data_IF_466148498505
#
_entry.id   IF_466148498505
#
_cell.length_a   1.000
_cell.length_b   1.000
_cell.length_c   1.000
_cell.angle_alpha   90.00
_cell.angle_beta   90.00
_cell.angle_gamma   90.00
#
_symmetry.space_group_name_H-M   'P 1'
#
loop_
_entity.id
_entity.type
_entity.pdbx_description
1 polymer ?
#
# COMPACT_ATOMS: atom_id res chain seq x y z
N UNK A 1 -7.08 6.26 -1.18
CA UNK A 1 -7.44 5.77 -2.27
C UNK A 1 -6.47 5.00 -2.92
N UNK A 2 -6.03 3.76 -1.93
CA UNK A 2 -5.20 2.79 -1.95
C UNK A 2 -6.21 1.55 -1.99
N UNK A 3 -6.51 0.50 -2.51
CA UNK A 3 -6.57 -0.77 -2.76
C UNK A 3 -5.61 -1.67 -2.71
N UNK A 4 -5.26 -2.77 -1.91
CA UNK A 4 -4.60 -4.16 -1.92
C UNK A 4 -4.80 -5.33 -2.30
N UNK A 5 -4.36 -6.27 -2.18
CA UNK A 5 -5.40 -7.46 -2.94
C UNK A 5 -3.32 -8.60 -2.80
N UNK A 6 -4.23 -9.46 -1.89
CA UNK A 6 -3.37 -10.27 -1.56
C UNK A 6 -3.66 -12.14 -1.92
N UNK A 7 -2.76 -12.88 -1.93
CA UNK A 7 -2.84 -14.49 -2.00
C UNK A 7 -2.42 -14.76 -0.76
N UNK A 8 -3.09 -15.25 0.27
CA UNK A 8 -2.75 -15.93 1.38
C UNK A 8 -3.35 -17.62 1.55
N UNK A 9 -2.56 -18.53 1.88
CA UNK A 9 -2.64 -19.40 1.80
C UNK A 9 -3.54 -19.86 3.39
N UNK A 10 -3.89 -18.91 3.86
CA UNK A 10 -4.78 -19.43 4.91
C UNK A 10 -5.93 -19.85 4.41
N UNK A 11 -7.17 -20.46 4.78
CA UNK A 11 -8.71 -20.48 4.42
C UNK A 11 -9.24 -19.75 5.26
N UNK A 12 -10.11 -19.20 4.60
CA UNK A 12 -11.23 -18.18 5.69
C UNK A 12 -12.61 -18.88 5.24
N UNK A 13 -12.95 -20.05 6.69
CA UNK A 13 -14.03 -20.76 6.06
C UNK A 13 -15.58 -19.72 5.78
N UNK A 14 -15.23 -18.02 6.22
CA UNK A 14 -16.77 -17.38 5.89
C UNK A 14 -16.35 -16.14 6.01
N UNK A 15 -16.98 -14.84 5.05
CA UNK A 15 -16.72 -13.59 5.44
C UNK A 15 -17.46 -13.26 6.81
N UNK A 16 -16.23 -12.17 7.64
CA UNK A 16 -16.61 -11.58 9.42
C UNK A 16 -16.09 -10.07 8.97
N UNK A 17 -17.15 -9.36 9.52
CA UNK A 17 -16.77 -7.64 9.48
C UNK A 17 -15.97 -7.13 10.61
N UNK A 18 -15.09 -6.67 10.31
CA UNK A 18 -14.55 -5.95 11.15
C UNK A 18 -14.20 -4.42 11.13
N UNK A 19 -15.13 -3.53 12.33
CA UNK A 19 -15.48 -2.38 12.18
C UNK A 19 -13.45 -1.38 12.45
N UNK A 20 -13.29 -1.82 13.61
CA UNK A 20 -11.93 -1.42 13.86
C UNK A 20 -11.02 -2.83 13.63
N UNK A 21 -10.12 -2.40 12.76
CA UNK A 21 -9.02 -3.66 12.08
C UNK A 21 -7.82 -2.90 12.74
N UNK A 22 -7.69 -1.68 13.15
CA UNK A 22 -6.49 -1.53 14.60
C UNK A 22 -6.57 -2.29 16.04
N UNK A 23 -7.79 -2.04 16.48
CA UNK A 23 -8.01 -2.72 17.87
C UNK A 23 -8.04 -4.64 17.69
N UNK A 24 -8.66 -5.01 16.23
CA UNK A 24 -8.49 -6.55 16.38
C UNK A 24 -7.12 -7.23 15.82
N UNK A 25 -6.18 -6.08 15.56
CA UNK A 25 -4.81 -6.60 14.80
C UNK A 25 -3.73 -6.64 16.45
N UNK A 26 -4.25 -5.43 17.26
CA UNK A 26 -4.17 -5.73 18.33
C UNK A 26 -4.38 -6.40 19.74
N UNK A 27 -5.39 -6.94 19.33
CA UNK A 27 -6.17 -8.05 20.20
C UNK A 27 -5.28 -9.48 19.63
N UNK A 28 -5.36 -9.49 18.50
CA UNK A 28 -4.40 -11.02 18.21
C UNK A 28 -3.02 -10.62 18.37
N UNK A 29 -2.30 -9.93 18.06
CA UNK A 29 -1.24 -9.70 18.88
C UNK A 29 -0.54 -10.08 20.61
N UNK A 30 -1.66 -9.83 21.32
CA UNK A 30 -1.50 -10.32 22.87
C UNK A 30 -1.24 -11.63 23.08
N UNK A 31 -1.02 -12.31 22.00
CA UNK A 31 -1.04 -13.58 21.46
C UNK A 31 0.28 -13.73 21.14
N UNK A 32 1.84 -14.34 20.93
CA UNK A 32 2.44 -14.69 20.59
C UNK A 32 2.48 -16.08 19.24
N UNK A 33 1.46 -16.91 19.48
CA UNK A 33 1.15 -17.66 18.57
C UNK A 33 -0.37 -17.87 18.45
N UNK A 34 -0.93 -17.13 17.82
CA UNK A 34 -2.35 -17.15 17.83
C UNK A 34 -3.13 -18.32 16.91
N UNK A 35 -4.38 -18.80 17.22
CA UNK A 35 -4.88 -19.53 16.80
C UNK A 35 -6.49 -18.88 16.77
N UNK A 36 -6.82 -18.28 15.68
CA UNK A 36 -7.92 -17.45 15.29
C UNK A 36 -9.25 -18.53 14.87
N UNK A 37 -10.29 -19.12 15.58
CA UNK A 37 -11.19 -19.27 15.27
C UNK A 37 -12.66 -18.00 14.63
N UNK A 38 -12.81 -18.20 13.50
CA UNK A 38 -13.63 -17.67 12.90
C UNK A 38 -15.06 -18.38 12.54
N UNK A 39 -15.12 -19.74 12.61
CA UNK A 39 -16.26 -20.56 12.36
C UNK A 39 -17.07 -21.00 13.59
N UNK A 40 -16.67 -21.04 14.51
CA UNK A 40 -17.24 -21.58 15.52
C UNK A 40 -18.27 -20.72 16.15
N UNK A 41 -18.46 -19.52 15.74
CA UNK A 41 -20.04 -18.67 15.87
C UNK A 41 -19.76 -17.63 14.76
N UNK A 42 -21.06 -17.53 15.03
CA UNK A 42 -21.63 -15.85 14.02
C UNK A 42 -21.52 -15.33 14.19
N UNK A 43 -21.08 -14.71 15.71
CA UNK A 43 -21.34 -13.18 15.96
C UNK A 43 -19.87 -12.87 16.53
N UNK A 44 -19.09 -13.74 16.93
CA UNK A 44 -17.38 -12.86 17.32
C UNK A 44 -16.60 -14.46 16.57
N UNK A 45 -15.35 -13.74 16.43
CA UNK A 45 -13.85 -14.81 16.57
C UNK A 45 -13.41 -15.51 17.75
N UNK A 46 -12.83 -16.61 17.87
CA UNK A 46 -11.77 -16.41 19.24
C UNK A 46 -10.41 -16.42 18.84
N UNK A 47 -10.15 -15.86 19.69
CA UNK A 47 -8.72 -15.79 19.27
C UNK A 47 -7.85 -16.25 20.79
N UNK A 48 -7.05 -17.45 20.72
CA UNK A 48 -6.57 -18.14 21.35
C UNK A 48 -4.81 -18.49 21.66
N UNK A 49 -4.48 -18.49 22.98
CA UNK A 49 -2.69 -19.50 22.19
C UNK A 49 -3.04 -20.17 23.59
N UNK A 50 -2.89 -21.97 23.27
CA UNK A 50 -3.12 -22.63 24.05
C UNK A 50 -4.49 -22.67 24.34
N UNK A 51 -4.06 -23.69 25.85
CA UNK A 51 -5.13 -23.11 27.18
C UNK A 51 -5.07 -22.18 27.52
N UNK A 52 -3.98 -21.82 27.82
CA UNK A 52 -3.98 -20.35 28.58
C UNK A 52 -4.40 -18.76 28.50
N UNK A 53 -4.21 -18.45 27.51
CA UNK A 53 -5.29 -17.44 26.37
C UNK A 53 -6.16 -17.28 25.85
N UNK A 54 -7.08 -16.46 26.28
CA UNK A 54 -8.20 -16.29 25.07
C UNK A 54 -9.33 -15.18 25.42
N UNK A 55 -9.38 -14.95 23.98
CA UNK A 55 -10.21 -13.13 23.48
C UNK A 55 -10.98 -13.91 22.95
N UNK A 56 -12.99 -12.69 23.30
CA UNK A 56 -13.77 -12.98 22.06
C UNK A 56 -13.20 -11.76 21.47
N UNK A 57 -13.38 -11.50 20.29
CA UNK A 57 -13.77 -10.38 19.48
C UNK A 57 -14.79 -10.13 18.49
N UNK A 58 -15.67 -9.78 18.93
CA UNK A 58 -17.31 -9.60 17.97
C UNK A 58 -16.97 -8.61 16.85
N UNK A 59 -17.64 -9.48 15.64
CA UNK A 59 -18.18 -9.13 14.55
C UNK A 59 -18.75 -7.58 14.29
N UNK A 60 -18.37 -6.94 13.57
CA UNK A 60 -19.57 -5.63 13.35
C UNK A 60 -20.65 -6.49 12.35
N UNK A 61 -21.68 -5.16 12.13
CA UNK A 61 -22.31 -5.69 10.89
C UNK A 61 -22.35 -5.15 9.55
N UNK A 62 -22.05 -6.21 8.71
CA UNK A 62 -21.31 -6.00 7.23
C UNK A 62 -22.34 -4.42 6.57
N UNK A 63 -23.05 -4.12 6.68
CA UNK A 63 -23.76 -2.89 6.34
C UNK A 63 -23.03 -1.52 6.60
N UNK A 64 -22.04 -2.04 7.73
CA UNK A 64 -21.12 -0.49 8.33
C UNK A 64 -19.62 -0.58 7.71
N UNK A 65 -19.26 -1.90 7.36
CA UNK A 65 -18.20 -1.63 6.32
C UNK A 65 -18.06 -1.11 5.14
N UNK A 66 -17.07 -0.28 4.71
CA UNK A 66 -16.78 -0.11 3.10
C UNK A 66 -16.17 -1.12 2.68
N UNK A 67 -16.75 -2.09 2.04
CA UNK A 67 -16.08 -3.42 1.16
C UNK A 67 -15.17 -2.82 0.29
N UNK A 68 -14.22 -3.39 -0.49
CA UNK A 68 -13.59 -3.13 -1.88
C UNK A 68 -14.85 -3.04 -2.84
N UNK A 69 -14.73 -2.63 -4.08
CA UNK A 69 -15.45 -3.31 -5.08
C UNK A 69 -15.28 -4.56 -5.49
N UNK A 70 -15.98 -4.76 -5.95
CA UNK A 70 -16.08 -6.56 -6.78
C UNK A 70 -15.41 -6.54 -7.81
N UNK A 71 -15.43 -5.38 -8.78
CA UNK A 71 -14.70 -5.60 -9.76
C UNK A 71 -13.20 -5.79 -9.75
N UNK A 72 -12.43 -6.94 -10.27
CA UNK A 72 -10.98 -6.50 -10.72
C UNK A 72 -10.30 -5.68 -10.68
N UNK A 73 -9.28 -5.12 -9.79
CA UNK A 73 -9.03 -3.92 -10.73
C UNK A 73 -7.77 -4.43 -11.42
N UNK A 74 -7.66 -3.63 -12.55
CA UNK A 74 -6.61 -3.44 -13.53
C UNK A 74 -5.87 -2.63 -14.21
N UNK A 75 -4.65 -2.29 -14.06
CA UNK A 75 -4.23 -1.39 -15.21
C UNK A 75 -4.30 -0.80 -16.48
N UNK A 76 -4.96 0.03 -16.58
CA UNK A 76 -5.37 0.25 -18.12
C UNK A 76 -4.19 1.04 -18.81
N UNK A 77 -2.93 0.75 -18.66
CA UNK A 77 -1.89 1.10 -19.79
C UNK A 77 -0.80 0.70 -18.96
N UNK A 78 0.61 0.16 -19.45
CA UNK A 78 1.92 0.09 -18.86
C UNK A 78 2.55 1.25 -18.96
N UNK A 79 2.58 2.71 -18.77
CA UNK A 79 3.46 3.38 -19.64
C UNK A 79 4.41 3.63 -18.88
N UNK A 80 4.85 3.45 -17.75
CA UNK A 80 6.22 3.49 -17.44
C UNK A 80 6.33 2.35 -16.22
N UNK A 81 6.99 1.66 -16.31
CA UNK A 81 7.51 0.68 -15.13
C UNK A 81 9.24 0.53 -14.96
N UNK A 82 9.56 0.22 -13.19
CA UNK A 82 10.59 0.30 -13.07
C UNK A 82 10.95 -0.68 -11.63
N UNK A 83 12.36 -1.29 -10.82
CA UNK A 83 12.17 -1.58 -9.80
C UNK A 83 12.34 -0.94 -9.14
N UNK A 84 11.82 -0.97 -7.90
CA UNK A 84 11.90 -0.48 -6.54
C UNK A 84 12.30 -1.25 -5.29
N UNK A 85 13.71 -1.32 -5.59
CA UNK A 85 14.20 -2.06 -4.07
C UNK A 85 13.78 -1.66 -2.74
N UNK A 86 13.82 -2.69 -1.73
CA UNK A 86 13.32 -2.16 -0.48
C UNK A 86 14.31 -0.99 0.37
N UNK A 87 15.40 -0.88 -0.16
CA UNK A 87 16.13 0.19 0.29
C UNK A 87 16.01 1.55 -0.53
N UNK A 88 15.82 1.66 -1.23
CA UNK A 88 15.21 2.88 -1.75
C UNK A 88 13.92 3.29 -1.61
N UNK A 89 12.84 2.32 -1.39
CA UNK A 89 11.53 2.95 -0.46
C UNK A 89 11.56 3.21 0.76
N UNK A 90 12.53 2.59 1.69
CA UNK A 90 12.78 2.83 2.87
C UNK A 90 13.89 4.05 2.93
N UNK A 91 14.67 4.83 2.01
CA UNK A 91 15.34 5.80 2.02
C UNK A 91 14.45 6.80 1.65
N UNK A 92 13.32 6.57 1.04
CA UNK A 92 12.38 7.39 0.28
C UNK A 92 11.11 7.96 1.81
N UNK A 93 10.83 6.71 2.25
CA UNK A 93 9.98 6.88 3.11
C UNK A 93 10.10 8.03 4.43
N UNK A 94 11.73 7.29 4.79
CA UNK A 94 12.59 7.84 5.74
C UNK A 94 12.92 9.28 5.74
N UNK A 95 13.13 10.02 4.59
CA UNK A 95 13.49 11.20 3.90
C UNK A 95 12.75 11.69 4.22
N UNK A 96 11.01 11.86 3.76
CA UNK A 96 9.91 12.32 4.12
C UNK A 96 9.54 12.07 5.26
N UNK A 97 9.37 11.51 6.28
CA UNK A 97 9.42 11.63 7.38
C UNK A 97 10.22 12.40 7.96
N UNK A 98 11.44 12.26 8.02
CA UNK A 98 12.36 13.51 8.38
C UNK A 98 12.50 14.75 8.02
N UNK A 99 12.08 15.08 7.25
CA UNK A 99 12.23 16.62 6.45
C UNK A 99 10.73 17.16 6.33
N UNK A 100 9.56 15.94 6.74
CA UNK A 100 7.95 16.84 6.86
C UNK A 100 7.58 17.03 5.16
N UNK A 101 8.26 16.11 4.23
CA UNK A 101 7.31 16.42 3.15
C UNK A 101 6.17 15.42 2.89
N UNK A 102 5.19 16.46 2.27
CA UNK A 102 4.15 15.47 1.94
C UNK A 102 3.80 15.01 0.75
N UNK A 103 4.31 14.87 -0.34
CA UNK A 103 4.56 14.70 -1.62
C UNK A 103 5.35 13.28 -2.37
N UNK A 104 5.45 12.86 -2.73
CA UNK A 104 6.06 11.64 -3.58
C UNK A 104 5.83 12.29 -5.04
N UNK A 105 6.66 12.30 -6.12
CA UNK A 105 6.99 12.14 -7.55
C UNK A 105 7.96 11.27 -8.15
N UNK A 106 7.65 10.32 -9.34
CA UNK A 106 7.90 9.39 -9.44
C UNK A 106 8.39 10.27 -11.04
N UNK A 107 9.45 10.49 -11.13
CA UNK A 107 9.83 11.94 -12.44
C UNK A 107 10.77 11.25 -13.60
N UNK A 108 10.75 11.14 -14.35
CA UNK A 108 11.23 10.47 -15.56
C UNK A 108 11.99 12.14 -16.94
N UNK A 109 13.12 12.11 -16.24
CA UNK A 109 13.66 13.36 -16.99
C UNK A 109 15.12 12.89 -17.21
N UNK A 110 16.28 13.62 -18.09
CA UNK A 110 17.69 13.70 -18.36
C UNK A 110 17.97 12.11 -18.50
N UNK A 111 17.05 11.20 -18.80
CA UNK A 111 17.73 9.85 -19.11
C UNK A 111 17.39 9.00 -17.59
N UNK A 112 16.30 9.66 -16.53
CA UNK A 112 16.62 8.60 -15.51
C UNK A 112 15.27 8.64 -15.09
N UNK A 113 14.98 7.69 -14.20
CA UNK A 113 13.67 7.89 -13.62
C UNK A 113 14.02 7.97 -12.20
N UNK A 114 13.69 8.67 -11.26
CA UNK A 114 14.12 9.34 -9.74
C UNK A 114 12.36 9.21 -8.88
N UNK A 115 12.67 9.01 -7.56
CA UNK A 115 11.63 8.98 -6.91
C UNK A 115 12.06 10.45 -6.22
N UNK A 116 11.06 11.56 -6.05
CA UNK A 116 11.20 12.58 -5.30
C UNK A 116 10.56 12.49 -4.08
N UNK A 117 10.26 13.08 -2.91
CA UNK A 117 9.75 13.19 -1.87
C UNK A 117 9.79 15.02 -1.78
N UNK A 118 9.19 16.14 -1.77
CA UNK A 118 9.10 17.39 -1.55
C UNK A 118 7.37 17.70 -0.97
N UNK A 119 7.84 19.19 -0.83
CA UNK A 119 6.60 19.46 -0.75
C UNK A 119 5.55 20.89 -1.75
N UNK A 120 5.19 19.75 -2.74
CA UNK A 120 5.18 20.99 -4.00
C UNK A 120 3.95 22.25 -4.12
N UNK A 121 3.79 21.89 -3.06
CA UNK A 121 3.06 23.64 -2.68
C UNK A 121 3.75 24.76 -1.98
N UNK A 122 5.50 24.44 -1.90
CA UNK A 122 6.04 25.35 -1.32
C UNK A 122 7.55 25.59 -2.32
N UNK A 123 7.29 26.56 -2.79
CA UNK A 123 8.80 26.57 -3.39
C UNK A 123 10.11 26.50 -3.03
N UNK A 124 9.75 26.89 -1.86
CA UNK A 124 11.10 26.86 -1.13
C UNK A 124 11.39 25.62 -0.21
N UNK A 125 10.49 24.25 -0.26
CA UNK A 125 10.71 23.27 0.36
C UNK A 125 12.38 22.52 0.10
N UNK A 126 12.56 21.58 0.89
CA UNK A 126 13.64 21.07 0.80
C UNK A 126 13.33 19.79 0.05
N UNK A 127 14.11 18.99 -0.68
CA UNK A 127 13.58 18.14 -1.43
C UNK A 127 14.72 16.91 -0.99
N UNK A 128 14.49 15.57 -1.45
CA UNK A 128 15.42 14.71 -1.42
C UNK A 128 14.87 13.47 -2.84
N UNK A 129 15.83 12.67 -3.26
CA UNK A 129 15.66 12.27 -4.92
C UNK A 129 16.46 11.17 -4.51
N UNK A 130 15.88 9.61 -5.14
CA UNK A 130 17.00 8.41 -5.66
C UNK A 130 16.47 8.22 -6.76
N UNK A 131 17.48 7.43 -7.86
CA UNK A 131 17.54 7.69 -8.68
C UNK A 131 17.30 5.69 -8.42
N UNK A 132 15.97 5.50 -9.41
CA UNK A 132 15.43 4.07 -9.36
C UNK A 132 15.72 3.46 -10.86
N UNK A 133 15.58 4.03 -12.10
CA UNK A 133 15.77 3.34 -13.37
C UNK A 133 16.33 3.97 -14.52
N UNK A 134 15.87 3.88 -15.79
CA UNK A 134 16.49 4.87 -16.75
C UNK A 134 15.49 5.10 -17.72
N UNK A 135 14.85 6.20 -18.21
CA UNK A 135 13.58 6.57 -19.16
C UNK A 135 14.40 7.38 -20.33
N UNK A 136 13.67 7.50 -21.86
CA UNK A 136 14.05 8.25 -22.28
C UNK A 136 12.49 9.41 -22.51
N UNK A 137 11.47 8.74 -21.84
CA UNK A 137 10.62 9.32 -21.98
C UNK A 137 10.28 10.93 -20.12
N UNK A 138 9.22 11.66 -20.61
CA UNK A 138 9.25 12.69 -19.95
C UNK A 138 8.09 12.86 -19.18
N UNK A 139 8.30 12.81 -17.87
CA UNK A 139 6.89 12.17 -16.76
C UNK A 139 6.96 13.06 -15.38
N UNK A 140 5.77 13.25 -14.73
CA UNK A 140 5.91 13.63 -13.20
C UNK A 140 4.55 13.16 -12.73
N UNK A 141 4.68 11.66 -12.18
CA UNK A 141 3.62 11.38 -11.63
C UNK A 141 3.56 11.24 -10.12
N UNK A 142 2.66 11.95 -9.82
CA UNK A 142 2.21 12.34 -8.00
C UNK A 142 1.80 11.92 -7.31
N UNK A 143 2.16 11.56 -6.02
CA UNK A 143 1.23 10.56 -4.57
C UNK A 143 1.66 11.38 -3.59
N UNK A 144 0.36 11.71 -2.83
CA UNK A 144 0.43 11.80 -1.38
C UNK A 144 0.85 10.71 -0.76
N UNK A 145 2.38 10.91 0.30
CA UNK A 145 2.88 10.03 0.78
C UNK A 145 2.40 9.56 1.57
N UNK A 146 1.13 10.22 2.16
CA UNK A 146 -0.01 9.16 3.28
C UNK A 146 -0.67 7.79 2.40
N UNK A 147 -0.54 7.86 0.88
CA UNK A 147 -1.22 6.78 0.34
C UNK A 147 -0.27 5.75 0.03
N UNK A 148 1.47 5.91 0.41
CA UNK A 148 2.26 4.81 0.30
C UNK A 148 2.55 4.53 1.47
N UNK A 149 1.50 3.36 1.86
CA UNK A 149 1.33 2.25 2.69
C UNK A 149 1.85 0.94 2.49
N UNK A 150 3.11 0.40 1.77
CA UNK A 150 3.21 -0.40 1.44
C UNK A 150 4.25 -1.18 2.44
N UNK A 151 4.09 -2.38 2.67
CA UNK A 151 4.66 -3.22 3.38
C UNK A 151 6.37 -3.20 2.96
N UNK A 152 6.82 -3.56 3.81
CA UNK A 152 8.40 -3.70 3.48
C UNK A 152 8.90 -4.67 2.17
N UNK A 153 9.79 -4.60 1.41
CA UNK A 153 10.44 -5.06 0.37
C UNK A 153 10.39 -4.94 -1.29
N UNK A 154 10.70 -5.74 -2.13
CA UNK A 154 11.06 -5.14 -3.67
C UNK A 154 9.43 -4.98 -4.67
N UNK A 155 9.84 -3.91 -5.42
CA UNK A 155 7.97 -3.82 -5.85
C UNK A 155 8.58 -3.70 -7.14
N UNK A 156 8.03 -4.65 -8.11
CA UNK A 156 7.45 -4.17 -9.72
C UNK A 156 6.36 -3.35 -9.67
N UNK A 157 7.22 -1.60 -10.11
CA UNK A 157 6.29 -0.36 -10.44
C UNK A 157 5.72 -0.16 -11.84
N UNK A 158 4.46 -0.61 -11.94
CA UNK A 158 3.81 -0.27 -12.85
C UNK A 158 3.11 1.25 -13.08
N UNK A 159 2.86 2.28 -13.90
CA UNK A 159 2.27 3.69 -14.14
C UNK A 159 1.04 4.13 -14.95
N UNK A 160 0.27 4.00 -15.33
CA UNK A 160 -0.63 4.65 -16.08
C UNK A 160 -0.78 5.71 -16.38
N UNK A 161 -0.74 6.53 -17.34
CA UNK A 161 -0.84 7.63 -17.50
C UNK A 161 -2.04 8.10 -17.18
N UNK A 162 -3.42 7.17 -17.29
CA UNK A 162 -4.58 7.57 -16.57
C UNK A 162 -4.86 7.07 -15.11
N UNK A 163 -3.65 8.12 -14.37
CA UNK A 163 -3.93 7.76 -12.94
C UNK A 163 -4.06 6.95 -12.36
N UNK A 164 -3.66 5.96 -12.51
CA UNK A 164 -3.42 4.74 -11.50
C UNK A 164 -1.82 4.09 -11.59
N UNK A 165 -1.43 3.51 -10.48
CA UNK A 165 0.05 3.09 -10.41
C UNK A 165 -0.82 1.36 -9.83
N UNK A 166 0.07 0.66 -10.09
CA UNK A 166 0.40 -0.59 -9.26
C UNK A 166 2.06 -0.98 -9.12
N UNK A 167 1.74 -1.33 -7.73
CA UNK A 167 2.95 -1.99 -6.88
C UNK A 167 2.84 -3.09 -6.90
N UNK A 168 3.42 -4.00 -7.21
CA UNK A 168 3.40 -5.42 -7.14
C UNK A 168 4.64 -5.84 -6.09
N UNK A 169 4.52 -6.53 -5.08
CA UNK A 169 5.28 -7.29 -4.21
C UNK A 169 6.06 -8.38 -4.23
N UNK A 170 7.14 -8.73 -4.99
CA UNK A 170 7.73 -9.54 -5.33
C UNK A 170 7.92 -11.18 -4.56
N UNK A 171 8.04 -10.71 -3.09
CA UNK A 171 8.05 -11.64 -1.64
C UNK A 171 6.89 -12.27 -1.63
N UNK A 172 6.13 -11.62 -1.62
CA UNK A 172 4.80 -11.87 -1.00
C UNK A 172 3.08 -11.88 -2.05
N UNK A 173 3.69 -12.16 -2.80
CA UNK A 173 2.48 -11.83 -3.77
C UNK A 173 1.13 -11.18 -3.73
N UNK A 174 1.34 -9.87 -3.22
CA UNK A 174 1.15 -8.56 -2.43
C UNK A 174 0.91 -7.48 -3.46
N UNK A 175 -0.33 -6.94 -4.16
CA UNK A 175 -0.44 -5.70 -5.10
C UNK A 175 -1.07 -4.76 -4.15
N UNK A 176 -0.56 -3.66 -4.88
CA UNK A 176 -1.03 -2.73 -4.60
C UNK A 176 -1.57 -1.60 -5.55
N UNK A 177 -2.45 -0.92 -5.80
CA UNK A 177 -3.11 -0.19 -6.72
C UNK A 177 -3.26 1.39 -5.94
N UNK A 178 -2.56 2.02 -5.96
CA UNK A 178 -2.30 3.84 -5.58
C UNK A 178 -3.10 4.63 -6.77
N UNK A 179 -3.95 5.70 -6.80
CA UNK A 179 -4.36 6.63 -7.24
C UNK A 179 -3.21 7.87 -7.70
N UNK A 180 -3.10 8.69 -8.70
CA UNK A 180 -2.28 9.37 -8.91
C UNK A 180 -2.95 10.44 -8.88
N UNK A 181 -2.47 11.54 -8.33
CA UNK A 181 -2.38 13.30 -7.67
C UNK A 181 -3.14 13.91 -9.53
N UNK A 182 -3.92 14.34 -9.45
CA UNK A 182 -4.66 14.84 -10.71
C UNK A 182 -3.90 15.94 -11.38
N UNK A 183 -2.67 16.74 -10.85
CA UNK A 183 -1.47 17.16 -11.59
C UNK A 183 -0.48 16.28 -12.03
N UNK A 184 -0.57 15.05 -12.18
CA UNK A 184 0.35 13.98 -12.83
C UNK A 184 0.33 14.38 -14.27
N UNK A 185 1.53 14.39 -15.07
CA UNK A 185 1.87 14.83 -16.47
C UNK A 185 2.47 13.77 -17.22
N UNK A 186 2.39 13.24 -18.28
CA UNK A 186 3.32 12.50 -19.27
C UNK A 186 2.91 13.01 -20.81
N UNK A 187 4.37 13.07 -20.99
CA UNK A 187 4.52 13.19 -22.37
C UNK A 187 5.10 12.47 -23.85
N UNK A 188 5.13 11.15 -22.92
CA UNK A 188 5.72 10.25 -23.85
C UNK A 188 6.68 9.79 -24.00
#
# INVERSE_FOLDING_TARGET
>A
NVLAEAEIEEYIPKDFAIYDLPQFLNTVSLCSSPDIDVSSNESFAHIKEGTANRSKYFFSDPSVIIAPPDKEMALPSDDVQFMLGEEQLTKILKSSSILGLPDLSVVGEAGVVKLVVSDRKNDTSNDFAVVVGRTDKIFSFNFKIENIKLITGTYQVSISSKNLAKFYNTDYKLTYFIALEPDSSYEG
#
